data_IF_262104157216
#
_entry.id   IF_262104157216
#
_cell.length_a   1.000
_cell.length_b   1.000
_cell.length_c   1.000
_cell.angle_alpha   90.00
_cell.angle_beta   90.00
_cell.angle_gamma   90.00
#
_symmetry.space_group_name_H-M   'P 1'
#
loop_
_entity.id
_entity.type
_entity.pdbx_description
1 polymer ?
#
# COMPACT_ATOMS: atom_id res chain seq x y z
N UNK A 1 -8.13 -1.10 30.70
CA UNK A 1 -9.71 -0.48 29.70
C UNK A 1 -8.71 -0.15 28.19
N UNK A 2 -7.37 -0.08 27.97
CA UNK A 2 -6.69 0.60 26.96
C UNK A 2 -6.47 -0.57 25.78
N UNK A 3 -6.16 -1.88 26.24
CA UNK A 3 -6.57 -2.99 25.01
C UNK A 3 -6.95 -2.75 24.14
N UNK A 4 -8.62 -2.66 24.05
CA UNK A 4 -9.50 -2.43 23.06
C UNK A 4 -9.41 -0.85 22.40
N UNK A 5 -8.52 0.00 23.06
CA UNK A 5 -8.43 0.83 22.20
C UNK A 5 -6.95 1.09 21.60
N UNK A 6 -6.44 0.49 22.26
CA UNK A 6 -4.88 0.16 21.20
C UNK A 6 -5.50 -0.86 19.84
N UNK A 7 -6.46 -1.98 20.07
CA UNK A 7 -6.72 -2.45 19.17
C UNK A 7 -7.75 -2.02 18.40
N UNK A 8 -8.69 -1.22 18.49
CA UNK A 8 -9.24 -0.27 17.68
C UNK A 8 -8.33 0.53 16.57
N UNK A 9 -7.43 1.35 17.22
CA UNK A 9 -5.73 2.07 16.84
C UNK A 9 -5.37 1.53 15.28
N UNK A 10 -4.82 -0.08 15.70
CA UNK A 10 -4.35 -1.15 15.25
C UNK A 10 -5.30 -1.28 13.81
N UNK A 11 -6.54 -1.55 14.08
CA UNK A 11 -7.28 -1.94 13.03
C UNK A 11 -7.30 -0.66 12.02
N UNK A 12 -7.67 0.23 12.81
CA UNK A 12 -7.77 1.83 11.96
C UNK A 12 -6.50 2.46 11.10
N UNK A 13 -4.91 1.83 11.78
CA UNK A 13 -3.64 2.24 11.05
C UNK A 13 -3.87 1.27 9.52
N UNK A 14 -3.98 -0.39 10.15
CA UNK A 14 -4.17 -0.92 8.95
C UNK A 14 -4.73 -0.82 7.80
N UNK A 15 -6.01 -0.28 8.11
CA UNK A 15 -7.53 0.28 7.21
C UNK A 15 -6.46 1.03 6.16
N UNK A 16 -5.96 1.83 6.91
CA UNK A 16 -5.27 3.44 6.51
C UNK A 16 -3.96 3.12 5.42
N UNK A 17 -3.18 1.94 5.80
CA UNK A 17 -1.75 1.49 5.10
C UNK A 17 -2.29 0.64 3.85
N UNK A 18 -3.72 -0.24 3.92
CA UNK A 18 -4.52 -1.03 3.11
C UNK A 18 -5.02 0.33 1.91
N UNK A 19 -5.65 1.13 2.15
CA UNK A 19 -6.08 2.09 1.47
C UNK A 19 -4.73 3.12 0.82
N UNK A 20 -3.74 3.10 1.34
CA UNK A 20 -2.74 4.19 0.79
C UNK A 20 -1.64 3.21 -0.64
N UNK A 21 -1.82 1.66 0.20
CA UNK A 21 -1.25 1.11 -0.87
C UNK A 21 -2.41 0.69 -2.07
N UNK A 22 -3.70 0.92 -2.07
CA UNK A 22 -4.55 0.76 -3.43
C UNK A 22 -4.59 1.64 -4.18
N UNK A 23 -4.19 3.43 -3.68
CA UNK A 23 -4.26 4.68 -3.95
C UNK A 23 -2.38 4.45 -5.01
N UNK A 24 -1.56 3.76 -4.39
CA UNK A 24 -0.30 3.54 -4.80
C UNK A 24 -0.36 2.34 -6.36
N UNK A 25 -1.06 1.12 -6.09
CA UNK A 25 -1.03 0.80 -7.40
C UNK A 25 -2.24 1.47 -8.40
N UNK A 26 -2.78 2.27 -8.11
CA UNK A 26 -4.14 2.74 -8.98
C UNK A 26 -3.09 3.75 -9.40
N UNK A 27 -2.18 4.38 -9.10
CA UNK A 27 -1.18 5.66 -9.53
C UNK A 27 0.14 4.61 -10.81
N UNK A 28 0.47 3.23 -9.99
CA UNK A 28 1.13 2.78 -10.88
C UNK A 28 0.36 2.11 -11.68
N UNK A 29 -0.72 1.60 -12.30
CA UNK A 29 -1.38 1.02 -13.19
C UNK A 29 -1.45 2.01 -14.15
N UNK A 30 -2.27 3.50 -13.99
CA UNK A 30 -2.25 4.69 -14.62
C UNK A 30 -1.29 4.85 -15.33
N UNK A 31 0.23 5.13 -14.65
CA UNK A 31 1.03 5.53 -15.18
C UNK A 31 1.92 4.34 -16.40
N UNK A 32 1.77 2.78 -15.94
CA UNK A 32 1.73 2.16 -16.45
C UNK A 32 1.19 2.03 -18.70
N UNK A 33 -0.29 1.81 -17.82
CA UNK A 33 -0.73 2.55 -18.94
C UNK A 33 -0.99 3.43 -20.25
N UNK A 34 -0.18 4.92 -19.39
CA UNK A 34 0.01 5.87 -20.24
C UNK A 34 1.30 5.61 -21.19
N UNK A 35 2.72 4.60 -20.10
CA UNK A 35 3.72 3.87 -21.20
C UNK A 35 3.63 3.10 -22.24
N UNK A 36 3.82 3.37 -23.25
CA UNK A 36 3.91 3.00 -24.79
C UNK A 36 4.84 1.32 -24.16
N UNK A 37 4.14 0.22 -24.89
CA UNK A 37 4.62 -1.08 -24.57
C UNK A 37 6.54 -1.43 -25.16
N UNK A 38 6.72 -0.50 -25.99
CA UNK A 38 8.08 -0.41 -26.22
C UNK A 38 9.45 0.65 -25.88
N UNK A 39 8.96 1.26 -24.78
CA UNK A 39 9.56 2.28 -23.81
C UNK A 39 9.85 1.26 -22.80
N UNK A 40 10.51 1.78 -22.03
CA UNK A 40 11.22 1.66 -20.54
C UNK A 40 10.24 1.78 -19.71
N UNK A 41 9.51 0.97 -18.69
CA UNK A 41 8.73 1.04 -17.38
C UNK A 41 9.53 2.73 -16.74
N UNK A 42 8.83 3.12 -16.66
CA UNK A 42 9.04 5.12 -15.57
C UNK A 42 9.23 4.47 -14.41
N UNK A 43 10.69 4.78 -14.15
CA UNK A 43 10.87 4.96 -12.44
C UNK A 43 9.72 5.47 -11.47
N UNK A 44 9.11 5.87 -12.00
CA UNK A 44 7.78 6.17 -10.83
C UNK A 44 6.76 4.74 -10.62
N UNK A 45 6.66 4.20 -11.97
CA UNK A 45 5.58 3.09 -12.08
C UNK A 45 6.29 1.87 -10.71
N UNK A 46 7.34 1.87 -10.64
CA UNK A 46 8.06 0.68 -10.29
C UNK A 46 8.12 1.57 -8.80
N UNK A 47 8.94 2.20 -8.27
CA UNK A 47 8.23 3.27 -6.94
C UNK A 47 7.11 3.02 -6.15
N UNK A 48 5.83 3.42 -6.94
CA UNK A 48 4.79 3.28 -6.67
C UNK A 48 4.30 1.72 -6.46
N UNK A 49 4.83 0.29 -6.99
CA UNK A 49 4.51 -0.83 -6.94
C UNK A 49 5.60 -1.08 -5.73
N UNK A 50 6.59 -0.51 -5.25
CA UNK A 50 7.27 -1.37 -4.12
C UNK A 50 6.72 0.04 -3.31
N UNK A 51 6.40 0.74 -2.93
CA UNK A 51 5.74 1.63 -1.85
C UNK A 51 4.19 0.82 -2.00
N UNK A 52 3.50 0.37 -2.96
CA UNK A 52 2.50 -0.58 -2.27
C UNK A 52 2.83 -1.81 -1.76
N UNK A 53 3.47 -2.41 -2.47
CA UNK A 53 4.00 -3.50 -1.49
C UNK A 53 4.10 -3.57 0.04
N UNK A 54 5.20 -2.82 0.12
CA UNK A 54 5.75 -2.21 1.31
C UNK A 54 4.64 -1.75 2.43
N UNK A 55 3.55 -1.11 2.07
CA UNK A 55 2.26 -0.84 2.91
C UNK A 55 1.55 -2.08 2.92
N UNK A 56 1.42 -3.17 1.93
CA UNK A 56 0.75 -4.44 2.42
C UNK A 56 1.84 -5.12 3.42
N UNK A 57 3.28 -5.07 3.73
CA UNK A 57 3.96 -5.88 4.42
C UNK A 57 3.63 -5.33 5.81
N UNK A 58 3.59 -4.12 6.06
CA UNK A 58 3.38 -3.56 7.16
C UNK A 58 1.96 -3.36 7.96
N UNK A 59 0.78 -3.58 7.03
CA UNK A 59 -0.34 -4.36 7.23
C UNK A 59 -0.83 -5.40 7.54
N UNK A 60 0.11 -6.38 7.13
CA UNK A 60 0.07 -7.64 7.61
C UNK A 60 0.19 -7.69 8.83
N UNK A 61 1.52 -7.07 9.37
CA UNK A 61 1.79 -6.88 10.51
C UNK A 61 0.85 -6.57 12.05
N UNK A 62 0.10 -6.13 11.30
CA UNK A 62 -1.15 -5.75 12.31
C UNK A 62 -2.35 -6.86 12.06
N UNK A 63 -2.19 -7.98 11.27
CA UNK A 63 -2.65 -9.26 11.64
C UNK A 63 -1.87 -10.41 12.33
N UNK A 64 -0.51 -10.37 12.36
CA UNK A 64 0.12 -11.67 13.30
C UNK A 64 0.50 -10.72 14.50
N UNK A 65 -0.34 -9.51 15.27
CA UNK A 65 0.04 -9.21 16.60
C UNK A 65 -1.92 -8.67 17.14
N UNK A 66 -2.15 -9.46 16.73
CA UNK A 66 -3.96 -8.83 17.10
C UNK A 66 -4.36 -10.33 17.54
#
# INVERSE_FOLDING_TARGET
MDTEADSATAKRLRSILLELARNHDHAAATGAAATPYWEACPPSVIGHRAAAAALRDEANHFLDEG
#
